data_IF_061755253525
#
_entry.id   IF_061755253525
#
_cell.length_a   1.000
_cell.length_b   1.000
_cell.length_c   1.000
_cell.angle_alpha   90.00
_cell.angle_beta   90.00
_cell.angle_gamma   90.00
#
_symmetry.space_group_name_H-M   'P 1'
#
loop_
_entity.id
_entity.type
_entity.pdbx_description
1 polymer ?
#
# COMPACT_ATOMS: atom_id res chain seq x y z
N UNK A 1 -4.09 -21.43 24.64
CA UNK A 1 -4.41 -20.27 24.23
C UNK A 1 -4.72 -20.40 22.90
N UNK A 2 -5.56 -19.79 22.49
CA UNK A 2 -5.99 -18.96 21.01
C UNK A 2 -5.25 -17.92 20.63
N UNK A 3 -4.27 -17.81 19.64
CA UNK A 3 -3.85 -17.01 19.30
C UNK A 3 -4.54 -16.36 18.56
N UNK A 4 -5.03 -15.34 18.56
CA UNK A 4 -6.22 -14.68 17.44
C UNK A 4 -4.69 -13.28 17.02
N UNK A 5 -4.65 -14.78 15.59
CA UNK A 5 -4.00 -13.67 14.85
C UNK A 5 -4.76 -12.84 14.84
N UNK A 6 -4.48 -11.17 14.40
CA UNK A 6 -4.33 -9.91 14.55
C UNK A 6 -4.63 -10.03 13.17
N UNK A 7 -4.71 -9.14 12.03
CA UNK A 7 -5.10 -9.03 11.07
C UNK A 7 -3.50 -8.16 10.75
N UNK A 8 -2.93 -7.69 9.92
CA UNK A 8 -2.22 -6.49 10.09
C UNK A 8 -2.78 -5.10 9.79
N UNK A 9 -4.20 -5.13 8.89
CA UNK A 9 -4.88 -4.03 9.45
C UNK A 9 -5.23 -3.57 10.37
N UNK A 10 -5.77 -4.85 11.46
CA UNK A 10 -6.37 -4.44 13.05
C UNK A 10 -4.70 -3.36 13.49
N UNK A 11 -3.80 -4.15 13.40
CA UNK A 11 -2.39 -3.13 13.78
C UNK A 11 -2.58 -1.80 13.33
N UNK A 12 -2.62 -1.76 12.00
CA UNK A 12 -2.61 -0.61 11.46
C UNK A 12 -3.50 0.46 12.10
N UNK A 13 -4.91 0.06 12.66
CA UNK A 13 -5.56 0.41 12.84
C UNK A 13 -5.29 1.14 14.44
N UNK A 14 -5.33 0.24 15.43
CA UNK A 14 -4.31 0.93 16.64
C UNK A 14 -3.35 1.47 16.83
N UNK A 15 -2.26 1.09 15.96
CA UNK A 15 -1.41 2.62 15.80
C UNK A 15 -2.04 3.63 15.39
N UNK A 16 -3.01 4.36 14.64
CA UNK A 16 -3.38 4.94 13.90
C UNK A 16 -3.91 5.59 15.69
N UNK A 17 -4.75 4.86 15.89
CA UNK A 17 -5.43 5.34 16.74
C UNK A 17 -4.81 5.57 18.40
N UNK A 18 -3.48 5.15 18.14
CA UNK A 18 -2.43 6.04 19.37
C UNK A 18 -1.97 7.02 18.84
N UNK A 19 -1.79 7.01 17.62
CA UNK A 19 -1.69 8.68 17.10
C UNK A 19 -2.67 9.69 17.13
N UNK A 20 -3.54 9.40 17.07
CA UNK A 20 -4.92 10.01 17.12
C UNK A 20 -5.50 10.45 18.78
N UNK A 21 -4.77 10.05 19.68
CA UNK A 21 -5.06 10.29 21.13
C UNK A 21 -4.35 11.50 20.81
N UNK A 22 -3.47 12.52 20.59
CA UNK A 22 -2.50 13.59 20.36
C UNK A 22 -2.80 14.21 19.43
N UNK A 23 -3.05 13.44 18.56
CA UNK A 23 -3.27 14.18 16.67
C UNK A 23 -4.79 13.92 16.31
N UNK A 24 -5.96 14.80 17.05
CA UNK A 24 -6.87 14.32 16.41
C UNK A 24 -7.63 14.27 15.14
N UNK A 25 -6.55 15.30 14.27
CA UNK A 25 -7.25 15.76 13.05
C UNK A 25 -5.90 15.10 12.00
N UNK A 26 -5.15 13.83 12.32
CA UNK A 26 -5.54 12.58 11.60
C UNK A 26 -6.20 11.88 11.72
N UNK A 27 -6.56 11.76 10.03
CA UNK A 27 -7.93 11.06 9.95
C UNK A 27 -7.34 10.09 8.93
N UNK A 28 -6.34 10.05 8.39
CA UNK A 28 -6.48 8.44 7.50
C UNK A 28 -4.66 8.18 7.58
N UNK A 29 -4.29 6.71 8.05
CA UNK A 29 -3.07 6.45 7.31
C UNK A 29 -3.41 4.84 6.73
N UNK A 30 -2.79 5.23 5.12
CA UNK A 30 -2.79 4.26 4.53
C UNK A 30 -1.20 3.57 4.15
N UNK A 31 -1.25 2.52 3.50
CA UNK A 31 -0.16 1.94 3.17
C UNK A 31 -0.33 1.38 1.57
N UNK A 32 0.35 2.26 0.85
CA UNK A 32 0.18 1.28 -1.06
C UNK A 32 1.65 0.71 -1.28
N UNK A 33 1.33 -0.72 -1.81
CA UNK A 33 2.35 -1.33 -2.33
C UNK A 33 3.13 -1.47 -3.23
N UNK A 34 4.42 -1.30 -4.23
CA UNK A 34 4.90 -1.21 -5.40
C UNK A 34 5.38 -2.26 -6.02
N UNK A 35 4.80 -2.56 -7.20
CA UNK A 35 5.28 -3.93 -8.15
C UNK A 35 6.47 -3.52 -8.96
N UNK A 36 7.72 -3.72 -8.80
CA UNK A 36 8.40 -2.75 -10.05
C UNK A 36 8.36 -3.85 -11.11
N UNK A 37 7.50 -5.17 -11.26
CA UNK A 37 7.70 -6.30 -12.43
C UNK A 37 6.73 -5.46 -13.22
N UNK A 38 5.23 -5.05 -12.85
CA UNK A 38 4.42 -4.18 -13.48
C UNK A 38 3.97 -2.53 -13.54
N UNK A 39 5.28 -1.96 -12.48
CA UNK A 39 4.52 -0.47 -12.19
C UNK A 39 3.67 -0.09 -11.29
N UNK A 40 3.04 -0.71 -10.78
CA UNK A 40 1.80 -0.62 -10.37
C UNK A 40 1.88 -0.14 -8.94
N UNK A 41 1.44 0.98 -8.19
CA UNK A 41 1.15 0.81 -6.95
C UNK A 41 -0.66 0.60 -6.67
N UNK A 42 -0.72 -0.58 -5.31
CA UNK A 42 -1.98 -0.74 -4.93
C UNK A 42 -2.24 -0.71 -3.54
N UNK A 43 -3.42 -0.21 -3.77
CA UNK A 43 -3.71 0.09 -1.73
C UNK A 43 -3.56 -1.19 -1.00
N UNK A 44 -3.06 -1.22 0.08
CA UNK A 44 -2.99 -2.79 0.88
C UNK A 44 -3.20 -2.89 2.12
N UNK A 45 -3.25 -1.63 2.50
CA UNK A 45 -3.82 -1.60 4.13
C UNK A 45 -4.25 -0.22 4.53
N UNK A 46 -5.03 0.33 5.31
CA UNK A 46 -5.82 1.58 5.62
C UNK A 46 -6.71 1.63 6.98
N UNK A 47 -6.26 2.57 7.32
CA UNK A 47 -7.40 2.82 8.67
C UNK A 47 -7.59 4.24 8.78
N UNK A 48 -8.94 4.89 8.41
CA UNK A 48 -9.79 5.94 8.24
C UNK A 48 -10.87 6.48 9.33
N UNK A 49 -10.96 7.26 9.12
CA UNK A 49 -12.04 7.86 10.43
C UNK A 49 -13.27 8.03 9.18
N UNK A 50 -13.95 7.75 9.10
CA UNK A 50 -15.54 8.19 8.36
C UNK A 50 -15.82 7.35 7.13
N UNK A 51 -15.64 7.95 5.77
CA UNK A 51 -16.14 7.52 4.51
C UNK A 51 -14.78 7.01 3.41
N UNK A 52 -15.22 5.33 3.68
CA UNK A 52 -13.90 4.63 3.17
C UNK A 52 -13.57 4.77 1.62
N UNK A 53 -12.11 5.69 1.45
CA UNK A 53 -11.78 5.87 0.06
C UNK A 53 -11.05 5.15 -0.07
N UNK A 54 -11.10 5.40 -1.72
CA UNK A 54 -9.34 4.55 -2.80
C UNK A 54 -9.81 2.96 -2.32
N UNK A 55 -11.11 2.26 -2.31
CA UNK A 55 -10.95 0.63 -2.32
C UNK A 55 -10.25 0.26 -3.45
N UNK A 56 -9.24 -0.64 -3.49
CA UNK A 56 -9.23 -1.84 -4.59
C UNK A 56 -8.38 -0.94 -5.54
N UNK A 57 -7.86 0.44 -5.16
CA UNK A 57 -7.24 1.59 -6.10
C UNK A 57 -5.90 0.85 -6.77
N UNK A 58 -5.47 0.82 -7.77
CA UNK A 58 -4.37 0.68 -8.34
C UNK A 58 -3.70 1.88 -9.58
N UNK A 59 -2.56 2.74 -9.77
CA UNK A 59 -2.20 3.05 -10.47
C UNK A 59 -0.85 3.20 -10.66
N UNK A 60 -0.38 3.10 -11.92
CA UNK A 60 0.96 3.09 -12.63
C UNK A 60 1.61 3.99 -11.70
N UNK A 61 3.17 3.80 -11.20
CA UNK A 61 4.05 4.94 -10.78
C UNK A 61 4.54 5.56 -11.57
N UNK A 62 5.00 5.76 -12.61
CA UNK A 62 5.06 6.31 -13.72
C UNK A 62 4.07 7.62 -14.12
N UNK A 63 2.88 7.42 -14.38
CA UNK A 63 1.71 7.89 -14.55
C UNK A 63 1.52 9.23 -13.32
N UNK A 64 2.20 8.82 -12.11
CA UNK A 64 1.78 9.84 -10.40
C UNK A 64 3.45 10.33 -10.77
N UNK A 65 3.51 11.80 -11.12
CA UNK A 65 5.19 12.39 -11.17
C UNK A 65 5.18 12.83 -9.84
N UNK A 66 4.45 13.08 -8.87
CA UNK A 66 4.73 13.60 -7.54
C UNK A 66 5.27 12.47 -7.11
N UNK A 67 4.61 11.35 -6.70
CA UNK A 67 5.34 9.84 -6.43
C UNK A 67 6.53 9.52 -6.77
N UNK A 68 6.43 9.46 -8.52
CA UNK A 68 7.77 9.44 -9.23
C UNK A 68 9.14 10.22 -8.28
N UNK A 69 9.08 11.53 -7.62
CA UNK A 69 9.99 12.71 -7.58
C UNK A 69 10.64 11.83 -5.90
N UNK A 70 8.96 11.85 -5.22
CA UNK A 70 9.26 11.01 -3.83
C UNK A 70 10.09 9.51 -3.65
N UNK A 71 10.07 8.81 -4.58
CA UNK A 71 10.50 7.03 -5.07
C UNK A 71 12.18 7.88 -5.21
N UNK A 72 12.59 8.63 -6.03
CA UNK A 72 13.91 9.37 -6.41
C UNK A 72 14.47 9.47 -5.98
N UNK A 73 14.00 10.57 -5.21
CA UNK A 73 14.48 11.63 -3.68
C UNK A 73 14.81 10.51 -2.88
N UNK A 74 14.37 9.83 -2.63
CA UNK A 74 13.88 9.23 -1.13
C UNK A 74 13.58 10.13 0.51
N UNK A 75 12.79 10.91 -0.67
CA UNK A 75 12.29 12.02 0.49
C UNK A 75 10.88 12.32 0.58
N UNK A 76 10.25 12.38 1.62
CA UNK A 76 9.23 12.39 2.27
C UNK A 76 8.23 14.25 1.58
N UNK A 77 7.25 14.27 1.09
CA UNK A 77 6.05 14.78 0.54
C UNK A 77 5.16 15.42 1.38
N UNK A 78 5.63 16.55 1.76
CA UNK A 78 4.58 17.44 2.53
C UNK A 78 3.41 18.35 1.81
N UNK A 79 2.41 18.06 1.83
CA UNK A 79 1.73 19.28 1.67
C UNK A 79 0.29 19.81 2.72
N UNK A 80 0.77 21.33 2.88
CA UNK A 80 -0.12 21.61 3.77
C UNK A 80 -1.26 22.03 3.41
N UNK A 81 -1.58 22.57 1.80
CA UNK A 81 -2.45 23.06 1.41
C UNK A 81 -3.42 21.86 0.25
N UNK A 82 -4.21 21.02 0.38
CA UNK A 82 -4.32 19.77 -0.76
C UNK A 82 -5.53 20.95 -1.95
N UNK A 83 -5.75 21.74 -1.13
CA UNK A 83 -7.04 22.61 -1.84
C UNK A 83 -6.26 22.80 -3.68
N UNK A 84 -4.56 23.29 -3.30
CA UNK A 84 -4.35 23.60 -4.61
C UNK A 84 -4.41 22.34 -5.46
N UNK A 85 -4.68 21.01 -5.30
CA UNK A 85 -4.47 19.96 -6.50
C UNK A 85 -6.04 19.73 -6.71
N UNK A 86 -6.83 20.23 -6.36
CA UNK A 86 -7.93 19.89 -7.02
C UNK A 86 -8.34 20.10 -8.39
N UNK A 87 -7.65 21.06 -8.81
CA UNK A 87 -7.67 20.93 -10.87
C UNK A 87 -6.46 19.95 -11.24
N UNK A 88 -5.84 19.12 -10.58
CA UNK A 88 -5.18 18.09 -11.22
C UNK A 88 -5.66 17.24 -11.83
N UNK A 89 -5.38 16.34 -12.79
CA UNK A 89 -6.00 15.61 -13.75
C UNK A 89 -6.21 13.97 -13.47
N UNK A 90 -5.17 13.81 -11.92
CA UNK A 90 -4.93 12.77 -11.48
C UNK A 90 -6.21 11.97 -10.08
N UNK A 91 -6.96 11.30 -10.88
CA UNK A 91 -8.18 10.53 -9.79
C UNK A 91 -8.19 11.01 -7.76
N UNK A 92 -6.64 9.93 -8.15
CA UNK A 92 -6.70 10.03 -6.79
C UNK A 92 -6.05 11.45 -6.29
N UNK A 93 -5.65 12.24 -6.18
CA UNK A 93 -6.03 13.66 -5.49
C UNK A 93 -6.78 14.28 -5.94
N UNK A 94 -8.24 14.06 -6.69
CA UNK A 94 -9.19 14.61 -6.92
C UNK A 94 -9.65 14.18 -5.55
N UNK A 95 -10.07 12.82 -5.17
CA UNK A 95 -10.59 12.14 -4.32
C UNK A 95 -10.03 12.72 -2.73
N UNK A 96 -8.30 12.56 -2.92
CA UNK A 96 -7.84 12.77 -1.53
C UNK A 96 -7.99 14.49 -1.42
N UNK A 97 -7.52 15.01 -1.85
CA UNK A 97 -8.27 16.72 -1.72
C UNK A 97 -9.81 17.05 -1.89
N UNK A 98 -10.54 16.16 -1.83
CA UNK A 98 -11.72 16.35 -1.82
C UNK A 98 -11.88 16.77 0.09
N UNK A 99 -11.52 15.02 0.85
CA UNK A 99 -11.70 14.72 1.82
C UNK A 99 -10.80 15.14 2.63
N UNK A 100 -9.53 15.47 2.51
CA UNK A 100 -8.82 15.93 3.29
C UNK A 100 -8.41 17.39 2.77
N UNK A 101 -7.43 17.90 3.83
CA UNK A 101 -6.69 19.39 3.87
C UNK A 101 -5.35 19.30 3.71
N UNK A 102 -4.78 18.74 4.24
CA UNK A 102 -3.13 18.46 4.22
C UNK A 102 -2.85 17.07 4.55
N UNK A 103 -1.42 16.89 3.67
CA UNK A 103 -0.85 15.14 3.88
C UNK A 103 0.30 15.11 3.85
N UNK A 104 0.97 14.00 4.39
CA UNK A 104 2.35 14.02 3.93
C UNK A 104 2.44 12.22 3.78
N UNK A 105 3.06 12.35 2.98
CA UNK A 105 3.85 11.42 2.28
C UNK A 105 5.30 10.61 2.55
N UNK A 106 5.11 9.18 2.55
CA UNK A 106 6.53 8.80 2.99
C UNK A 106 7.21 7.19 2.19
N UNK A 107 8.17 7.38 0.98
CA UNK A 107 8.09 6.16 0.66
C UNK A 107 9.57 5.10 1.83
N UNK A 108 8.93 3.86 1.34
CA UNK A 108 9.63 3.15 2.53
C UNK A 108 10.52 1.55 1.31
N UNK A 109 11.02 1.49 2.06
CA UNK A 109 11.88 1.03 1.03
C UNK A 109 12.94 -0.65 1.88
N UNK A 110 12.88 -1.34 1.32
CA UNK A 110 14.11 -2.92 1.90
C UNK A 110 15.36 -3.28 1.28
N UNK A 111 16.36 -2.96 1.82
CA UNK A 111 17.39 -2.25 1.43
C UNK A 111 17.27 -0.96 0.05
N UNK A 112 17.71 -1.12 -0.63
CA UNK A 112 17.84 0.29 -1.96
C UNK A 112 16.25 -0.36 -3.21
N UNK A 113 15.80 -1.13 -2.70
CA UNK A 113 14.35 -1.34 -3.36
C UNK A 113 13.40 -1.11 -2.63
N UNK A 114 12.34 -0.09 -3.51
CA UNK A 114 11.42 0.70 -3.40
C UNK A 114 10.25 -0.48 -2.82
N UNK A 115 9.22 -0.48 -1.86
CA UNK A 115 8.41 -1.35 -1.93
C UNK A 115 7.27 -0.57 -1.51
N UNK A 116 7.04 0.43 -1.61
CA UNK A 116 5.53 0.90 -1.38
C UNK A 116 6.34 2.80 -1.02
N UNK A 117 4.67 3.38 -0.34
CA UNK A 117 4.38 4.46 0.23
C UNK A 117 3.38 4.61 1.70
N UNK A 118 3.53 5.31 2.52
CA UNK A 118 2.78 5.32 3.41
C UNK A 118 1.92 6.95 3.49
N UNK A 119 1.15 6.94 3.78
CA UNK A 119 0.20 8.30 3.72
C UNK A 119 -0.30 8.16 4.67
N UNK A 120 -0.23 9.83 4.98
CA UNK A 120 -0.92 10.21 6.37
C UNK A 120 -1.79 11.55 5.67
N UNK A 121 -3.10 11.43 6.20
CA UNK A 121 -4.18 12.47 5.54
C UNK A 121 -4.50 13.07 6.45
N UNK A 122 -5.20 14.25 6.40
CA UNK A 122 -5.73 15.54 8.08
C UNK A 122 -7.14 15.94 7.13
N UNK A 123 -7.70 16.64 8.17
CA UNK A 123 -8.73 17.32 7.85
C UNK A 123 -9.14 18.71 7.74
N UNK A 124 -7.55 19.42 8.61
CA UNK A 124 -7.23 20.90 8.40
C UNK A 124 -5.68 21.03 7.69
N UNK A 125 -6.07 22.28 7.42
CA UNK A 125 -4.65 22.75 6.32
C UNK A 125 -3.94 23.05 7.21
N UNK A 126 -2.24 23.20 6.99
CA UNK A 126 -1.39 23.24 7.35
C UNK A 126 -1.23 22.17 8.99
N UNK A 127 -1.46 21.01 9.00
CA UNK A 127 -1.93 20.26 10.06
C UNK A 127 -0.69 19.41 10.95
N UNK A 128 0.15 19.33 9.56
CA UNK A 128 1.85 18.85 10.15
C UNK A 128 2.63 20.01 10.14
N UNK A 129 2.92 19.92 12.18
CA UNK A 129 3.56 20.45 12.58
C UNK A 129 5.08 19.93 12.93
N UNK A 130 5.98 20.02 13.07
CA UNK A 130 7.27 19.32 13.77
C UNK A 130 7.38 18.92 14.34
N UNK A 131 6.60 19.12 15.53
CA UNK A 131 6.59 17.83 16.26
C UNK A 131 5.84 16.78 15.86
N UNK A 132 4.41 16.40 15.55
CA UNK A 132 4.00 15.59 14.68
C UNK A 132 4.83 15.09 13.58
N UNK A 133 5.62 15.91 12.47
CA UNK A 133 6.67 15.35 11.54
C UNK A 133 7.28 14.24 12.46
N UNK A 134 8.06 14.47 13.61
CA UNK A 134 9.38 13.92 14.33
C UNK A 134 8.53 12.58 14.59
N UNK A 135 7.20 12.30 14.98
CA UNK A 135 6.56 11.36 15.36
C UNK A 135 5.77 10.64 14.63
N UNK A 136 5.87 11.16 13.38
CA UNK A 136 5.73 10.33 11.89
C UNK A 136 6.71 9.54 11.29
N UNK A 137 8.03 9.96 11.27
CA UNK A 137 8.58 9.72 11.30
C UNK A 137 9.21 8.09 12.86
N UNK A 138 8.86 7.76 13.49
CA UNK A 138 9.20 6.96 14.10
C UNK A 138 8.00 5.72 14.36
N UNK A 139 6.52 6.59 13.97
CA UNK A 139 5.47 5.80 13.36
C UNK A 139 5.73 4.92 11.62
N UNK A 140 6.28 5.55 11.37
CA UNK A 140 6.77 4.98 9.56
C UNK A 140 7.58 3.90 9.71
N UNK A 141 8.93 3.77 10.67
CA UNK A 141 9.03 2.85 10.62
C UNK A 141 8.46 1.71 11.57
N UNK A 142 7.77 1.75 12.74
CA UNK A 142 6.67 0.79 12.93
C UNK A 142 5.95 0.20 11.86
N UNK A 143 4.95 1.18 11.21
CA UNK A 143 4.22 0.49 9.63
C UNK A 143 5.30 -0.15 8.63
N UNK A 144 6.50 0.56 8.64
CA UNK A 144 7.34 -0.52 7.62
C UNK A 144 7.65 -1.38 8.40
N UNK A 145 8.39 -1.83 9.27
CA UNK A 145 8.39 -2.93 9.92
C UNK A 145 7.35 -4.18 10.14
N UNK A 146 6.07 -3.66 10.29
CA UNK A 146 4.62 -4.24 10.54
C UNK A 146 4.47 -4.63 9.11
N UNK A 147 4.76 -4.36 7.97
CA UNK A 147 4.05 -4.63 6.83
C UNK A 147 5.99 -5.51 6.44
N UNK A 148 6.97 -5.52 6.35
CA UNK A 148 8.23 -6.05 5.63
C UNK A 148 7.85 -7.45 6.62
N UNK A 149 7.59 -7.33 7.96
CA UNK A 149 7.51 -8.44 8.22
C UNK A 149 6.50 -9.73 8.06
N UNK A 150 5.33 -9.11 7.22
CA UNK A 150 3.73 -9.52 6.67
C UNK A 150 4.26 -10.30 5.79
N UNK A 151 4.67 -9.65 4.76
CA UNK A 151 5.11 -9.18 3.13
C UNK A 151 6.21 -10.68 2.94
N UNK A 152 7.20 -10.34 3.54
CA UNK A 152 8.96 -10.91 3.23
C UNK A 152 8.85 -12.58 3.16
N UNK A 153 7.48 -13.47 3.96
CA UNK A 153 8.13 -14.83 4.27
C UNK A 153 7.41 -14.71 3.20
N UNK A 154 5.66 -13.92 2.93
CA UNK A 154 5.17 -14.79 1.48
C UNK A 154 6.22 -14.49 0.48
N UNK A 155 6.98 -13.46 -0.02
CA UNK A 155 7.89 -13.21 -0.99
C UNK A 155 8.92 -13.91 -1.34
N UNK A 156 9.77 -15.05 -0.12
CA UNK A 156 10.56 -15.55 0.12
C UNK A 156 9.92 -17.22 -0.25
N UNK A 157 8.84 -17.24 -0.05
CA UNK A 157 8.16 -18.60 -0.14
C UNK A 157 7.73 -18.53 -1.66
N UNK A 158 7.27 -17.61 -2.31
CA UNK A 158 7.17 -17.62 -4.35
C UNK A 158 8.24 -17.35 -4.90
N UNK A 159 9.03 -16.90 -4.13
CA UNK A 159 10.57 -17.16 -5.10
C UNK A 159 11.36 -18.34 -4.71
N UNK A 160 11.26 -19.13 -3.59
CA UNK A 160 11.41 -20.39 -3.77
C UNK A 160 10.23 -21.27 -4.37
N UNK A 161 9.57 -21.17 -4.85
CA UNK A 161 8.79 -21.79 -5.45
C UNK A 161 8.67 -21.58 -7.02
N UNK A 162 8.90 -20.16 -7.42
CA UNK A 162 9.22 -20.22 -8.57
C UNK A 162 10.98 -20.70 -9.34
N UNK A 163 11.46 -20.48 -8.05
CA UNK A 163 12.85 -21.51 -8.57
C UNK A 163 12.33 -22.75 -8.88
N UNK A 164 11.87 -23.29 -8.13
CA UNK A 164 11.25 -24.89 -8.56
C UNK A 164 10.61 -24.86 -9.73
N UNK A 165 9.72 -23.91 -10.10
CA UNK A 165 9.12 -24.26 -11.09
C UNK A 165 10.35 -24.33 -12.19
N UNK A 166 10.94 -23.12 -12.17
CA UNK A 166 11.73 -22.94 -13.43
C UNK A 166 12.80 -24.34 -13.15
N UNK A 167 12.93 -24.78 -12.49
CA UNK A 167 14.27 -25.94 -12.63
C UNK A 167 12.77 -26.93 -13.53
N UNK A 168 11.40 -26.83 -12.83
CA UNK A 168 10.84 -28.12 -13.54
C UNK A 168 10.55 -27.53 -14.85
N UNK A 169 10.52 -26.72 -15.33
CA UNK A 169 10.17 -25.82 -16.43
C UNK A 169 11.04 -25.81 -18.08
N UNK A 170 12.17 -26.28 -17.19
CA UNK A 170 13.10 -27.09 -18.12
C UNK A 170 12.99 -28.17 -18.89
N UNK A 171 12.20 -28.96 -18.19
CA UNK A 171 11.62 -30.23 -18.85
C UNK A 171 10.35 -29.59 -19.54
N UNK A 172 9.55 -28.92 -19.09
CA UNK A 172 8.05 -28.33 -20.24
C UNK A 172 7.92 -27.06 -19.86
N UNK A 173 8.07 -26.59 -20.80
CA UNK A 173 7.78 -25.30 -21.00
C UNK A 173 6.56 -24.84 -21.41
N UNK A 174 5.77 -25.78 -21.77
CA UNK A 174 4.22 -25.27 -21.97
C UNK A 174 3.18 -25.02 -20.42
N UNK A 175 3.75 -25.85 -19.51
CA UNK A 175 2.98 -25.96 -18.35
C UNK A 175 3.24 -24.17 -17.64
N UNK A 176 4.48 -23.78 -17.82
CA UNK A 176 5.03 -22.63 -17.15
C UNK A 176 4.28 -21.47 -17.52
N UNK A 177 3.87 -21.64 -18.75
CA UNK A 177 3.35 -19.94 -19.22
C UNK A 177 1.78 -20.53 -18.94
N UNK A 178 1.43 -21.55 -19.00
CA UNK A 178 -0.38 -21.95 -18.34
C UNK A 178 -0.44 -21.23 -16.84
N UNK A 179 0.32 -21.35 -15.94
CA UNK A 179 0.43 -21.11 -14.53
C UNK A 179 0.42 -19.25 -14.63
N UNK A 180 1.46 -18.93 -15.20
CA UNK A 180 1.24 -17.58 -15.26
C UNK A 180 0.57 -16.74 -15.65
N UNK A 181 -0.70 -17.66 -16.93
CA UNK A 181 -1.49 -16.68 -17.42
C UNK A 181 -2.89 -17.35 -16.19
N UNK A 182 -2.82 -18.50 -15.55
CA UNK A 182 -3.84 -18.80 -14.42
C UNK A 182 -4.04 -17.95 -13.11
N UNK A 183 -2.36 -17.57 -12.98
CA UNK A 183 -2.52 -16.36 -12.03
C UNK A 183 -2.68 -15.18 -12.35
N UNK A 184 -2.50 -14.69 -13.64
CA UNK A 184 -3.61 -13.17 -13.97
C UNK A 184 -5.26 -13.52 -14.23
N UNK A 185 -5.51 -14.75 -14.37
CA UNK A 185 -6.66 -14.29 -14.12
C UNK A 185 -7.52 -14.79 -12.55
N UNK A 186 -7.16 -15.17 -11.89
CA UNK A 186 -6.99 -15.40 -10.49
C UNK A 186 -6.92 -14.50 -9.89
N UNK A 187 -6.21 -13.14 -10.27
CA UNK A 187 -6.04 -12.06 -9.86
C UNK A 187 -7.38 -10.94 -10.67
N UNK A 188 -7.41 -10.82 -11.56
CA UNK A 188 -8.17 -10.35 -12.23
C UNK A 188 -9.85 -10.46 -11.42
N UNK A 189 -10.29 -11.80 -11.89
CA UNK A 189 -11.48 -12.28 -10.79
C UNK A 189 -11.40 -11.78 -9.40
N UNK A 190 -10.31 -12.06 -8.68
CA UNK A 190 -10.28 -11.46 -7.37
C UNK A 190 -10.57 -9.97 -7.21
N UNK A 191 -9.88 -9.16 -7.96
CA UNK A 191 -10.34 -7.57 -8.24
C UNK A 191 -12.40 -7.82 -8.46
N UNK A 192 -12.60 -8.29 -9.55
CA UNK A 192 -14.07 -7.89 -9.67
C UNK A 192 -14.87 -8.41 -8.48
N UNK A 193 -14.53 -9.36 -8.42
CA UNK A 193 -15.44 -9.94 -6.98
C UNK A 193 -15.20 -9.50 -5.48
N UNK A 194 -14.39 -8.72 -5.65
CA UNK A 194 -14.10 -7.60 -4.38
C UNK A 194 -14.94 -7.23 -3.53
N UNK A 195 -15.82 -6.21 -3.85
CA UNK A 195 -17.31 -5.79 -3.90
C UNK A 195 -18.04 -6.55 -3.46
N UNK A 196 -18.19 -7.47 -3.96
CA UNK A 196 -19.44 -8.39 -3.94
C UNK A 196 -19.96 -9.43 -2.62
N UNK A 197 -18.24 -9.91 -2.19
CA UNK A 197 -17.78 -10.80 -1.17
C UNK A 197 -17.02 -10.26 0.04
N UNK A 198 -17.20 -8.71 -0.34
CA UNK A 198 -16.22 -7.80 0.61
C UNK A 198 -14.86 -8.83 0.81
N UNK A 199 -14.32 -8.89 0.21
CA UNK A 199 -12.45 -9.16 -0.33
C UNK A 199 -11.72 -7.55 0.28
N UNK A 200 -11.02 -7.68 1.17
CA UNK A 200 -10.09 -6.58 1.66
C UNK A 200 -8.71 -6.16 0.26
N UNK A 201 -8.11 -5.30 0.29
CA UNK A 201 -7.08 -5.16 -0.34
C UNK A 201 -6.02 -6.20 0.40
N UNK A 202 -6.12 -6.42 1.80
CA UNK A 202 -5.02 -7.16 2.01
C UNK A 202 -5.06 -8.70 1.91
N UNK A 203 -6.49 -9.03 1.56
CA UNK A 203 -6.80 -10.10 0.59
C UNK A 203 -6.24 -10.37 -0.48
N UNK A 204 -6.89 -9.15 -1.32
CA UNK A 204 -6.59 -9.02 -2.74
C UNK A 204 -4.94 -9.39 -2.74
N UNK A 205 -4.15 -9.25 -2.03
CA UNK A 205 -2.58 -8.61 -2.02
C UNK A 205 -2.16 -10.71 -2.11
N UNK A 206 -2.88 -11.12 -1.01
CA UNK A 206 -2.24 -12.63 -0.87
C UNK A 206 -2.73 -13.47 -1.86
N UNK A 207 -4.13 -13.18 -2.75
CA UNK A 207 -4.24 -13.50 -4.06
C UNK A 207 -2.75 -13.60 -4.65
N UNK A 208 -2.58 -11.87 -5.07
CA UNK A 208 -1.31 -11.81 -5.66
C UNK A 208 0.19 -12.32 -5.71
N UNK A 209 -0.01 -12.47 -4.49
CA UNK A 209 1.10 -13.52 -4.37
C UNK A 209 0.99 -14.77 -4.34
N UNK A 210 0.19 -15.24 -4.07
CA UNK A 210 0.41 -16.92 -4.11
C UNK A 210 -0.86 -17.28 -5.78
N UNK A 211 -0.86 -16.47 -6.04
CA UNK A 211 -1.65 -17.08 -7.63
C UNK A 211 -0.42 -17.55 -8.59
N UNK A 212 0.78 -16.97 -9.00
CA UNK A 212 1.38 -18.00 -9.43
C UNK A 212 1.85 -18.95 -9.14
N UNK A 213 1.88 -19.75 -7.73
CA UNK A 213 2.16 -21.04 -6.98
C UNK A 213 1.18 -22.18 -7.68
#
# INVERSE_FOLDING_TARGET
VKHNFRSITDELFQLHGSLRKQWPGLCRVAVALYDDETDLIHTFIKSEIGEVLLDHYSVELSSVPSLVKIAELNEPRLVQDLTILQNHNNEHSQVISKHFKSSYTQPFYLGDTLQGFIFYDADALSYFTDDLLASLDMYSHLVESLVVSELLPVKTLVALMTTTQEITNLRDSETGQHLIRMAYFMELIAIELADKYNISDEQIEYVWCYAPL
#
